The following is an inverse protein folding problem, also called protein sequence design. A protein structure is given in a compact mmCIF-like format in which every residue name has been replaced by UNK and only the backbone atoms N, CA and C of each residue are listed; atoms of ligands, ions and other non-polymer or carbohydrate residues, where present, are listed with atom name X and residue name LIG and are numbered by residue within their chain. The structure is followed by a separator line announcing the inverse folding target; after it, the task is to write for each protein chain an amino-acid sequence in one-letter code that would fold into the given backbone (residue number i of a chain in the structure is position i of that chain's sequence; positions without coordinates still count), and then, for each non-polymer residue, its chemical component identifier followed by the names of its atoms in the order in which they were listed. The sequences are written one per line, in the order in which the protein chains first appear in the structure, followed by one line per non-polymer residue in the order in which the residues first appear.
data_IF_505659504514
#
_entry.id   IF_505659504514
#
_cell.length_a   1.000
_cell.length_b   1.000
_cell.length_c   1.000
_cell.angle_alpha   90.00
_cell.angle_beta   90.00
_cell.angle_gamma   90.00
#
_symmetry.space_group_name_H-M   'P 1'
#
loop_
_entity.id
_entity.type
_entity.pdbx_description
1 polymer ?
#
# COMPACT_ATOMS: atom_id res chain seq x y z
N UNK A 1 -6.55 -74.75 16.50
CA UNK A 1 -5.69 -74.62 15.27
C UNK A 1 -4.92 -73.11 15.82
N UNK A 2 -3.46 -73.37 15.23
CA UNK A 2 -2.33 -72.39 15.58
C UNK A 2 -3.05 -71.52 13.43
N UNK A 3 -3.42 -70.23 13.97
CA UNK A 3 -3.44 -69.01 13.13
C UNK A 3 -2.00 -69.13 12.21
N UNK A 4 -1.93 -68.68 10.88
CA UNK A 4 -0.41 -68.37 10.11
C UNK A 4 -0.13 -67.50 10.62
N UNK A 5 1.62 -67.29 10.11
CA UNK A 5 1.80 -65.94 11.11
C UNK A 5 1.84 -65.08 9.88
N UNK A 6 1.55 -63.82 10.00
CA UNK A 6 1.37 -62.53 9.07
C UNK A 6 2.83 -62.37 8.80
N UNK A 7 2.00 -62.54 7.16
CA UNK A 7 3.54 -61.76 6.25
C UNK A 7 3.81 -60.39 6.12
N UNK A 8 5.12 -60.40 5.54
CA UNK A 8 5.35 -58.92 5.84
C UNK A 8 4.87 -57.92 4.77
N UNK A 9 4.97 -56.80 5.59
CA UNK A 9 5.26 -55.24 4.61
C UNK A 9 4.58 -55.42 3.04
N UNK A 10 3.67 -54.75 3.20
CA UNK A 10 3.03 -53.61 2.24
C UNK A 10 3.59 -52.63 1.96
N UNK A 11 4.79 -52.15 1.06
CA UNK A 11 5.30 -50.88 1.06
C UNK A 11 4.13 -49.74 1.38
N UNK A 12 3.82 -48.78 2.09
CA UNK A 12 3.31 -47.89 2.29
C UNK A 12 3.19 -46.85 1.07
N UNK A 13 2.27 -46.79 -0.10
CA UNK A 13 2.89 -45.89 -1.54
C UNK A 13 3.58 -44.93 -0.84
N UNK A 14 4.71 -44.50 -0.94
CA UNK A 14 5.65 -43.44 -1.13
C UNK A 14 5.20 -41.83 -1.90
N UNK A 15 4.84 -41.22 -0.74
CA UNK A 15 4.30 -39.40 -1.23
C UNK A 15 4.21 -39.29 -2.39
N UNK A 16 3.38 -39.22 -3.38
CA UNK A 16 3.30 -38.66 -4.59
C UNK A 16 4.37 -37.26 -4.58
N UNK A 17 5.80 -37.47 -5.57
CA UNK A 17 6.51 -36.40 -5.58
C UNK A 17 5.57 -35.75 -6.82
N UNK A 18 5.32 -34.58 -6.53
CA UNK A 18 4.92 -33.53 -7.64
C UNK A 18 5.26 -33.65 -8.53
N UNK A 19 4.90 -34.06 -10.07
CA UNK A 19 5.46 -34.45 -11.31
C UNK A 19 6.31 -33.02 -11.09
N UNK A 20 7.36 -32.91 -12.33
CA UNK A 20 8.30 -31.90 -12.32
C UNK A 20 7.60 -31.14 -13.26
N UNK A 21 6.66 -31.27 -14.31
CA UNK A 21 5.58 -30.34 -14.56
C UNK A 21 4.39 -29.82 -13.53
N UNK A 22 3.77 -30.27 -12.75
CA UNK A 22 3.29 -29.30 -11.68
C UNK A 22 4.11 -28.59 -11.32
N UNK A 23 5.06 -28.92 -10.92
CA UNK A 23 6.06 -27.73 -9.87
C UNK A 23 6.67 -26.81 -10.97
N UNK A 24 6.55 -27.17 -12.32
CA UNK A 24 6.87 -25.97 -13.41
C UNK A 24 5.77 -25.16 -13.31
N UNK A 25 4.48 -25.66 -13.44
CA UNK A 25 2.92 -24.77 -13.88
C UNK A 25 2.91 -24.00 -12.53
N UNK A 26 3.10 -24.38 -11.22
CA UNK A 26 3.16 -23.62 -9.74
C UNK A 26 4.05 -22.36 -10.03
N UNK A 27 5.14 -22.99 -10.68
CA UNK A 27 6.19 -21.90 -10.64
C UNK A 27 5.95 -20.75 -11.51
N UNK A 28 5.46 -21.26 -12.59
CA UNK A 28 4.87 -19.90 -13.56
C UNK A 28 3.79 -19.33 -13.15
N UNK A 29 2.81 -19.55 -12.32
CA UNK A 29 1.56 -18.90 -11.93
C UNK A 29 2.27 -17.83 -10.50
N UNK A 30 3.36 -18.22 -10.00
CA UNK A 30 3.68 -17.64 -8.73
C UNK A 30 4.73 -16.42 -9.01
N UNK A 31 4.99 -16.65 -10.55
CA UNK A 31 5.51 -15.36 -11.08
C UNK A 31 4.28 -14.68 -12.19
N UNK A 32 3.82 -15.04 -12.13
CA UNK A 32 2.76 -14.39 -13.37
C UNK A 32 1.55 -13.17 -12.32
N UNK A 33 1.09 -13.94 -11.11
CA UNK A 33 0.64 -13.29 -9.78
C UNK A 33 2.18 -12.44 -9.17
N UNK A 34 3.06 -12.50 -9.17
CA UNK A 34 4.04 -11.45 -8.73
C UNK A 34 4.25 -10.12 -9.43
N UNK A 35 4.52 -10.67 -11.24
CA UNK A 35 4.20 -9.57 -11.90
C UNK A 35 2.96 -8.79 -11.73
N UNK A 36 1.79 -9.32 -12.04
CA UNK A 36 0.44 -8.52 -11.78
C UNK A 36 0.68 -8.11 -10.42
N UNK A 37 0.84 -8.36 -9.19
CA UNK A 37 0.69 -7.65 -7.81
C UNK A 37 2.04 -6.57 -7.89
N UNK A 38 3.01 -6.33 -8.32
CA UNK A 38 3.78 -5.40 -8.77
C UNK A 38 3.34 -4.65 -9.79
N UNK A 39 2.77 -4.49 -10.78
CA UNK A 39 1.79 -3.63 -11.33
C UNK A 39 0.89 -3.31 -11.10
N UNK A 40 -0.11 -3.40 -9.95
CA UNK A 40 -0.85 -3.15 -9.23
C UNK A 40 -0.39 -2.00 -8.63
N UNK A 41 0.90 -2.51 -7.53
CA UNK A 41 1.95 -1.71 -6.04
C UNK A 41 1.87 -0.54 -7.18
N UNK A 42 2.87 -0.42 -8.54
CA UNK A 42 3.52 0.63 -9.50
C UNK A 42 2.37 1.47 -9.69
N UNK A 43 1.57 1.07 -10.43
CA UNK A 43 -0.01 2.19 -10.46
C UNK A 43 -0.63 2.88 -9.19
N UNK A 44 -0.58 1.51 -8.02
CA UNK A 44 -1.58 2.58 -7.32
C UNK A 44 -0.51 3.66 -6.40
N UNK A 45 0.85 3.13 -6.85
CA UNK A 45 1.90 4.18 -5.66
C UNK A 45 1.74 5.65 -6.80
N UNK A 46 1.98 5.71 -8.59
CA UNK A 46 1.62 6.90 -9.02
C UNK A 46 0.34 7.60 -8.91
N UNK A 47 -0.72 6.65 -8.66
CA UNK A 47 -2.05 7.21 -8.30
C UNK A 47 -1.90 7.88 -7.46
N UNK A 48 -1.45 7.56 -5.95
CA UNK A 48 -1.03 8.38 -4.65
C UNK A 48 -0.02 9.48 -5.04
N UNK A 49 0.71 9.10 -5.31
CA UNK A 49 2.23 10.39 -5.89
C UNK A 49 0.78 12.00 -6.77
N UNK A 50 0.08 11.38 -7.80
CA UNK A 50 -0.50 12.33 -8.65
C UNK A 50 -1.73 12.85 -7.59
N UNK A 51 -2.19 12.10 -7.02
CA UNK A 51 -3.13 12.67 -5.59
C UNK A 51 -2.56 13.54 -4.75
N UNK A 52 -1.42 13.58 -4.39
CA UNK A 52 -0.60 14.55 -3.83
C UNK A 52 -0.57 15.69 -4.10
N UNK A 53 -0.17 15.81 -5.37
CA UNK A 53 0.60 16.71 -6.58
C UNK A 53 -0.61 17.41 -6.64
N UNK A 54 -1.90 16.97 -6.67
CA UNK A 54 -3.09 17.54 -7.38
C UNK A 54 -3.49 18.73 -6.03
N UNK A 55 -3.54 17.72 -5.42
CA UNK A 55 -4.54 18.21 -3.55
C UNK A 55 -3.08 19.24 -2.85
N UNK A 56 -1.84 19.02 -2.82
CA UNK A 56 -1.05 20.26 -2.44
C UNK A 56 -1.11 21.46 -2.46
N UNK A 57 -1.37 22.08 -3.77
CA UNK A 57 -1.78 23.06 -3.52
C UNK A 57 -2.96 24.07 -3.12
N UNK A 58 -3.73 23.19 -3.36
CA UNK A 58 -5.19 23.24 -2.73
C UNK A 58 -5.29 23.45 -1.10
N UNK A 59 -4.59 22.67 -0.74
CA UNK A 59 -4.28 22.19 0.92
C UNK A 59 -3.86 23.35 1.17
N UNK A 60 -2.73 23.77 0.98
CA UNK A 60 -1.87 24.73 1.15
C UNK A 60 -3.17 26.14 1.30
N UNK A 61 -3.63 26.49 0.36
CA UNK A 61 -4.61 27.21 0.08
C UNK A 61 -5.53 27.72 2.04
N UNK A 62 -5.85 26.05 2.02
CA UNK A 62 -7.12 25.88 2.65
C UNK A 62 -6.44 26.22 4.18
N UNK A 63 -5.32 25.57 4.51
CA UNK A 63 -4.38 25.69 5.59
C UNK A 63 -3.80 26.79 6.03
N UNK A 64 -3.63 27.59 4.77
CA UNK A 64 -2.15 29.00 4.90
C UNK A 64 -3.08 30.00 5.28
N UNK A 65 -3.17 30.83 6.23
CA UNK A 65 -3.17 32.05 6.20
C UNK A 65 -1.93 32.77 5.69
N UNK A 66 -2.58 34.24 5.55
CA UNK A 66 -0.94 34.78 5.22
C UNK A 66 0.14 34.84 5.88
N UNK A 67 1.23 33.94 5.84
CA UNK A 67 1.97 33.41 6.90
C UNK A 67 2.39 31.85 7.14
N UNK A 68 2.85 31.84 5.85
CA UNK A 68 4.00 30.53 6.10
C UNK A 68 3.20 28.97 6.93
N UNK A 69 2.97 27.84 5.79
CA UNK A 69 2.54 27.22 5.87
C UNK A 69 3.78 26.04 5.28
N UNK A 70 4.94 25.60 6.24
CA UNK A 70 6.15 24.74 5.82
C UNK A 70 5.82 23.44 5.99
N UNK A 71 5.45 22.60 4.89
CA UNK A 71 5.65 21.92 4.56
C UNK A 71 6.68 20.67 4.62
N UNK A 72 7.27 20.29 5.74
CA UNK A 72 8.12 19.65 6.12
C UNK A 72 8.16 18.00 6.41
N UNK A 73 8.32 17.37 5.38
CA UNK A 73 8.43 15.77 5.27
C UNK A 73 9.66 15.38 5.79
N UNK A 74 9.97 15.59 6.93
CA UNK A 74 11.02 14.89 8.21
C UNK A 74 11.62 13.59 7.87
N UNK A 75 12.51 13.01 7.26
CA UNK A 75 13.35 12.09 6.37
C UNK A 75 13.39 10.71 7.27
N UNK A 76 12.91 10.80 8.11
CA UNK A 76 13.23 9.80 9.10
C UNK A 76 12.11 8.69 9.38
N UNK A 77 11.11 8.72 8.65
CA UNK A 77 9.70 7.66 8.91
C UNK A 77 9.08 7.33 6.97
N UNK A 78 9.07 6.30 6.44
CA UNK A 78 8.46 5.83 5.20
C UNK A 78 7.96 6.78 4.52
N UNK A 79 8.28 7.69 3.37
CA UNK A 79 7.65 9.02 3.36
C UNK A 79 6.41 8.92 2.29
N UNK A 80 5.93 6.99 2.13
CA UNK A 80 5.30 7.11 1.05
C UNK A 80 3.54 6.33 2.45
N UNK A 81 3.83 6.33 3.36
CA UNK A 81 3.10 5.55 4.19
C UNK A 81 2.25 6.68 4.69
N UNK A 82 2.68 8.08 5.21
CA UNK A 82 2.09 9.09 5.97
C UNK A 82 1.39 10.02 5.49
N UNK A 83 1.15 10.07 3.70
CA UNK A 83 1.12 11.12 2.85
C UNK A 83 1.64 12.62 3.12
N UNK A 84 0.86 13.79 2.20
CA UNK A 84 1.83 14.53 2.68
C UNK A 84 1.72 15.51 4.14
N UNK A 85 2.72 15.54 4.59
CA UNK A 85 1.83 16.49 6.53
C UNK A 85 2.12 17.84 6.43
N UNK A 86 1.49 18.74 6.58
CA UNK A 86 0.64 20.59 6.68
C UNK A 86 1.08 20.19 7.71
N UNK A 87 1.95 20.96 8.12
CA UNK A 87 2.94 21.80 9.03
C UNK A 87 2.66 23.38 9.24
N UNK A 88 2.03 24.28 10.43
CA UNK A 88 1.81 25.39 10.97
C UNK A 88 2.92 25.62 12.43
N UNK A 89 3.65 26.20 12.31
CA UNK A 89 4.61 26.41 13.13
C UNK A 89 5.13 25.38 14.02
N UNK A 90 5.38 24.58 13.24
CA UNK A 90 6.04 23.38 13.75
C UNK A 90 5.14 22.05 14.28
N UNK A 91 3.65 22.63 13.71
CA UNK A 91 2.69 21.99 14.45
C UNK A 91 1.70 21.26 13.27
N UNK A 92 1.89 19.94 13.09
CA UNK A 92 1.02 18.82 12.29
C UNK A 92 -0.11 19.44 12.25
N UNK A 93 -1.19 20.09 11.49
CA UNK A 93 -2.42 20.65 10.91
C UNK A 93 -3.47 19.64 10.45
N UNK A 94 -2.48 18.94 9.22
CA UNK A 94 -3.28 18.36 8.53
C UNK A 94 -2.54 17.34 7.62
N UNK A 95 -2.72 16.38 6.75
CA UNK A 95 -2.22 15.43 6.07
C UNK A 95 -3.13 15.44 5.12
N UNK A 96 -2.18 15.23 3.78
CA UNK A 96 -3.07 14.83 2.61
C UNK A 96 -2.79 13.58 1.88
N UNK A 97 -3.89 12.29 1.82
CA UNK A 97 -4.20 11.63 0.95
C UNK A 97 -2.52 10.22 1.44
N UNK A 98 -3.57 10.05 2.63
CA UNK A 98 -2.57 8.94 3.61
C UNK A 98 -2.75 7.55 2.75
N UNK A 99 -2.08 6.49 2.61
CA UNK A 99 -2.08 5.56 2.31
C UNK A 99 -2.95 4.41 3.16
N UNK A 100 -4.46 4.08 3.11
CA UNK A 100 -5.05 3.30 4.17
C UNK A 100 -4.45 1.96 4.46
N UNK A 101 -3.22 1.43 3.34
CA UNK A 101 -2.71 0.19 3.99
C UNK A 101 -1.43 0.36 4.53
N UNK A 102 -0.92 1.58 4.75
CA UNK A 102 0.46 1.62 5.14
C UNK A 102 -0.16 2.73 6.81
N UNK A 103 -1.55 2.78 6.89
CA UNK A 103 -1.39 3.08 8.73
C UNK A 103 -1.29 2.43 9.53
N UNK A 104 -0.14 2.51 10.48
CA UNK A 104 -0.28 1.65 11.39
C UNK A 104 -0.64 1.75 12.77
N UNK A 105 -0.66 1.12 13.82
CA UNK A 105 -1.41 1.56 15.15
C UNK A 105 -0.64 2.46 15.97
N UNK A 106 0.73 3.49 15.82
CA UNK A 106 1.37 4.87 16.16
C UNK A 106 1.07 5.79 14.77
N UNK A 107 0.88 5.22 13.39
CA UNK A 107 0.58 6.42 12.38
C UNK A 107 -0.89 6.67 13.01
N UNK A 108 -2.09 5.99 13.53
CA UNK A 108 -3.31 6.14 13.67
C UNK A 108 -3.09 6.93 14.81
N UNK A 109 -2.63 6.79 15.68
CA UNK A 109 -2.88 7.84 16.99
C UNK A 109 -1.94 9.23 16.73
N UNK A 110 -0.96 9.26 15.87
CA UNK A 110 -0.21 10.72 15.81
C UNK A 110 -1.70 11.61 14.98
N UNK A 111 -2.64 10.66 13.47
CA UNK A 111 -3.34 10.91 12.91
C UNK A 111 -5.08 11.35 13.50
N UNK A 112 -4.95 10.93 14.60
CA UNK A 112 -6.24 11.39 15.70
C UNK A 112 -6.82 12.69 15.23
N UNK A 113 -5.71 13.67 16.14
CA UNK A 113 -6.02 15.12 16.15
C UNK A 113 -6.08 15.63 14.88
N UNK A 114 -5.40 15.04 13.75
CA UNK A 114 -5.22 15.89 12.43
C UNK A 114 -6.39 15.83 11.52
N UNK A 115 -6.10 17.10 10.63
CA UNK A 115 -7.32 16.91 9.62
C UNK A 115 -6.87 16.11 8.22
N UNK A 116 -7.45 15.09 7.73
CA UNK A 116 -6.91 14.33 6.61
C UNK A 116 -8.14 15.19 5.33
N UNK A 117 -6.83 15.26 4.15
CA UNK A 117 -7.52 16.10 2.89
C UNK A 117 -7.37 14.73 2.29
N UNK A 118 -8.35 14.42 1.18
CA UNK A 118 -8.88 13.45 0.05
C UNK A 118 -9.18 14.12 -0.62
N UNK A 119 -9.26 13.30 -2.15
CA UNK A 119 -9.76 13.22 -3.38
C UNK A 119 -11.12 13.08 -3.60
N UNK A 120 -11.96 12.42 -2.93
CA UNK A 120 -12.55 11.46 -3.60
C UNK A 120 -13.38 10.97 -1.87
N UNK A 121 -14.99 10.56 -1.82
CA UNK A 121 -15.34 9.76 -1.35
C UNK A 121 -14.52 8.53 -0.93
N UNK A 122 -14.83 7.55 -1.78
CA UNK A 122 -14.05 6.04 -1.80
C UNK A 122 -12.71 6.25 -1.20
N UNK A 123 -11.53 7.22 -1.18
CA UNK A 123 -10.17 7.50 -0.41
C UNK A 123 -10.65 7.64 0.89
N UNK A 124 -11.91 8.51 1.48
CA UNK A 124 -12.08 8.92 2.73
C UNK A 124 -12.81 7.43 3.14
N UNK A 125 -13.19 6.66 3.32
CA UNK A 125 -13.93 5.41 3.41
C UNK A 125 -12.73 4.26 3.51
N UNK A 126 -12.00 4.50 2.41
CA UNK A 126 -10.79 3.33 2.94
C UNK A 126 -9.72 3.63 4.17
N UNK A 127 -10.25 5.26 4.19
CA UNK A 127 -8.89 5.62 5.40
C UNK A 127 -9.94 5.85 6.75
N UNK A 128 -11.43 6.07 6.33
CA UNK A 128 -11.73 6.05 7.66
C UNK A 128 -11.89 4.23 8.32
N UNK A 129 -11.39 3.35 7.83
CA UNK A 129 -11.60 2.25 8.37
C UNK A 129 -10.56 1.66 9.05
N UNK A 130 -9.59 2.62 9.06
CA UNK A 130 -8.09 2.01 9.76
C UNK A 130 -7.19 3.09 10.75
N UNK A 131 -8.16 4.71 10.41
CA UNK A 131 -8.06 5.90 11.29
C UNK A 131 -9.14 5.61 12.67
N UNK A 132 -9.17 6.98 13.78
CA UNK A 132 -9.76 6.81 14.96
C UNK A 132 -11.49 6.85 14.39
N UNK A 133 -12.55 6.87 14.95
CA UNK A 133 -13.84 6.90 15.08
C UNK A 133 -14.15 8.27 14.61
N UNK A 134 -13.74 9.30 15.33
CA UNK A 134 -13.67 10.52 15.42
C UNK A 134 -12.92 11.82 14.08
N UNK A 135 -11.99 10.87 13.73
CA UNK A 135 -10.88 11.47 12.74
C UNK A 135 -12.08 12.43 11.70
N UNK A 136 -10.98 13.68 11.84
CA UNK A 136 -11.58 14.53 10.61
C UNK A 136 -11.04 14.29 9.04
N UNK A 137 -12.14 14.44 8.36
CA UNK A 137 -11.60 14.62 6.92
C UNK A 137 -12.28 15.87 6.04
N UNK A 138 -11.14 16.45 5.24
CA UNK A 138 -11.75 17.31 4.24
C UNK A 138 -11.66 17.03 2.99
N UNK A 139 -12.87 16.54 2.36
CA UNK A 139 -12.59 16.87 0.14
C UNK A 139 -12.48 17.95 -0.09
N UNK A 140 -11.32 17.52 -1.17
CA UNK A 140 -11.42 18.41 -2.56
C UNK A 140 -11.48 17.80 -3.83
N UNK A 141 -12.44 18.27 -4.31
CA UNK A 141 -12.07 17.61 -5.80
C UNK A 141 -11.55 18.32 -6.62
N UNK A 142 -10.19 17.15 -6.93
CA UNK A 142 -9.09 17.31 -7.64
C UNK A 142 -8.89 16.52 -9.08
N UNK A 143 -9.02 16.71 -10.00
CA UNK A 143 -8.60 15.38 -11.29
C UNK A 143 -7.20 15.26 -11.31
N UNK A 144 -7.29 13.98 -11.41
CA UNK A 144 -6.12 12.76 -10.96
C UNK A 144 -6.37 11.85 -12.32
N UNK A 145 -5.10 12.26 -13.00
CA UNK A 145 -4.96 11.60 -14.48
C UNK A 145 -4.56 10.04 -14.13
N UNK A 146 -4.97 9.06 -14.79
CA UNK A 146 -4.32 7.74 -14.77
C UNK A 146 -3.21 7.86 -15.09
N UNK A 147 -2.22 6.74 -14.33
CA UNK A 147 -0.87 6.36 -15.19
C UNK A 147 -0.98 5.80 -15.92
N UNK A 148 -0.14 5.78 -16.92
CA UNK A 148 -0.11 5.77 -18.67
C UNK A 148 0.70 3.97 -18.33
N UNK A 149 0.66 2.76 -18.84
CA UNK A 149 1.44 1.97 -19.26
C UNK A 149 2.88 1.54 -18.96
N UNK A 150 3.07 2.63 -19.67
CA UNK A 150 4.87 3.29 -19.68
C UNK A 150 5.24 4.12 -18.55
N UNK A 151 4.60 4.64 -17.81
CA UNK A 151 4.94 4.94 -16.54
C UNK A 151 5.18 3.87 -15.50
N UNK A 152 4.28 3.13 -15.68
CA UNK A 152 3.61 1.89 -14.77
C UNK A 152 5.09 1.12 -14.66
N UNK A 153 5.23 0.89 -15.98
CA UNK A 153 6.46 0.09 -16.07
C UNK A 153 7.87 0.31 -15.93
N UNK A 154 8.24 1.88 -16.32
CA UNK A 154 9.14 2.54 -15.83
C UNK A 154 9.33 3.03 -14.53
N UNK A 155 8.45 2.93 -13.69
CA UNK A 155 8.13 2.81 -12.37
C UNK A 155 8.47 1.38 -11.44
N UNK A 156 8.38 0.22 -11.78
CA UNK A 156 8.11 -1.08 -11.60
C UNK A 156 9.83 -0.83 -11.85
N UNK A 157 10.48 -1.04 -13.08
CA UNK A 157 12.06 -0.99 -13.34
C UNK A 157 12.86 -0.22 -12.37
N UNK A 158 12.62 1.04 -11.72
CA UNK A 158 13.05 1.81 -10.97
C UNK A 158 13.06 1.18 -9.58
N UNK A 159 11.61 0.53 -9.26
CA UNK A 159 11.32 0.34 -8.02
C UNK A 159 11.18 -1.30 -7.83
N UNK A 160 11.99 -2.23 -8.09
CA UNK A 160 11.56 -3.27 -8.14
C UNK A 160 11.59 -4.05 -7.03
N UNK A 161 10.52 -5.02 -6.66
CA UNK A 161 9.83 -5.11 -5.36
C UNK A 161 10.97 -6.35 -5.19
N UNK A 162 11.28 -6.13 -3.66
CA UNK A 162 12.21 -7.22 -3.32
C UNK A 162 11.83 -8.67 -3.30
N UNK A 163 12.75 -9.28 -4.35
CA UNK A 163 11.93 -10.77 -3.86
C UNK A 163 13.03 -11.19 -3.43
N UNK A 164 12.00 -11.50 -2.35
CA UNK A 164 12.56 -12.00 -1.31
C UNK A 164 13.50 -13.53 -1.92
N UNK A 165 14.40 -13.61 -0.86
CA UNK A 165 15.07 -14.80 -1.15
C UNK A 165 14.49 -16.01 -0.75
N UNK A 166 14.02 -16.85 -1.22
CA UNK A 166 13.24 -18.04 -1.09
C UNK A 166 14.40 -19.02 -0.65
#
# INVERSE_FOLDING_TARGET
MPLPPADESTPSPAPDRPDAAQAAIARAMEREVAVQSGYELARNALRARARRQALTPLARELFSSPGRLDAYASGSRPALAWGVPVSLRGHLVAVISPTASAITPQIRTVLGPTVIVVASWDEQERIRRVTESRQRFVQLSVRVDEPTHEEIVDFSRRHPTPTGDL
#
